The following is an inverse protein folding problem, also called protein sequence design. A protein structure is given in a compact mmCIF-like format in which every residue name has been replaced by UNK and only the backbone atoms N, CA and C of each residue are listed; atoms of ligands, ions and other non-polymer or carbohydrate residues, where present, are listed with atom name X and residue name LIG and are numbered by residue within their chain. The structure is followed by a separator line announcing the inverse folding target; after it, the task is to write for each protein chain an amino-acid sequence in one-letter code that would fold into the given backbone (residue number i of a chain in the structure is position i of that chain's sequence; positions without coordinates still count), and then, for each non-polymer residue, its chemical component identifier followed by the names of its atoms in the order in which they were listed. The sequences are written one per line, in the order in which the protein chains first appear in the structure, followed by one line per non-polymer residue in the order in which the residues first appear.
data_IF_955311839382
#
_entry.id   IF_955311839382
#
_cell.length_a   1.000
_cell.length_b   1.000
_cell.length_c   1.000
_cell.angle_alpha   90.00
_cell.angle_beta   90.00
_cell.angle_gamma   90.00
#
_symmetry.space_group_name_H-M   'P 1'
#
loop_
_entity.id
_entity.type
_entity.pdbx_description
1 polymer ?
#
# COMPACT_ATOMS: atom_id res chain seq x y z
N UNK A 1 -8.16 -8.90 20.18
CA UNK A 1 -8.68 -10.12 19.68
C UNK A 1 -8.46 -11.23 20.46
N UNK A 2 -7.44 -11.73 20.80
CA UNK A 2 -6.49 -12.83 22.13
C UNK A 2 -7.61 -12.13 23.89
N UNK A 3 -7.03 -11.24 23.63
CA UNK A 3 -7.69 -10.17 25.08
C UNK A 3 -8.64 -10.35 25.08
N UNK A 4 -10.07 -10.24 24.09
CA UNK A 4 -11.05 -10.09 24.17
C UNK A 4 -11.62 -11.02 24.24
N UNK A 5 -11.28 -12.23 23.35
CA UNK A 5 -11.70 -13.42 23.45
C UNK A 5 -11.59 -13.94 25.14
N UNK A 6 -10.71 -13.88 25.85
CA UNK A 6 -9.79 -14.43 27.43
C UNK A 6 -11.25 -13.61 28.40
N UNK A 7 -11.17 -12.16 27.72
CA UNK A 7 -11.95 -11.52 28.66
C UNK A 7 -13.59 -11.21 28.17
N UNK A 8 -14.38 -11.15 27.67
CA UNK A 8 -15.65 -10.88 27.29
C UNK A 8 -16.67 -10.43 27.65
N UNK A 9 -16.33 -10.11 28.86
CA UNK A 9 -16.82 -9.35 30.32
C UNK A 9 -16.67 -7.79 30.04
N UNK A 10 -15.12 -8.02 29.54
CA UNK A 10 -14.61 -6.59 29.48
C UNK A 10 -13.61 -6.34 28.24
N UNK A 11 -14.50 -6.30 27.47
CA UNK A 11 -13.34 -5.50 26.07
C UNK A 11 -12.90 -4.69 25.85
N UNK A 12 -11.63 -4.51 25.29
CA UNK A 12 -10.54 -3.40 25.06
C UNK A 12 -11.17 -2.07 24.63
N UNK A 13 -11.58 -1.37 25.19
CA UNK A 13 -12.32 0.33 25.02
C UNK A 13 -11.05 0.79 24.10
N UNK A 14 -11.85 1.50 22.95
CA UNK A 14 -10.99 2.25 22.17
C UNK A 14 -9.75 2.79 22.70
N UNK A 15 -9.31 3.47 23.97
CA UNK A 15 -7.81 3.50 24.57
C UNK A 15 -7.23 2.69 24.51
N UNK A 16 -7.46 1.42 24.96
CA UNK A 16 -6.57 0.36 25.46
C UNK A 16 -6.66 -0.07 24.23
N UNK A 17 -7.16 -0.70 23.02
CA UNK A 17 -6.82 -1.06 22.11
C UNK A 17 -5.73 -0.05 21.28
N UNK A 18 -5.57 1.29 21.58
CA UNK A 18 -5.17 2.23 20.76
C UNK A 18 -3.33 2.00 21.46
N UNK A 19 -3.07 1.84 22.75
CA UNK A 19 -2.17 1.34 23.38
C UNK A 19 -1.60 0.22 22.64
N UNK A 20 -2.36 -0.88 23.08
CA UNK A 20 -2.15 -2.14 22.63
C UNK A 20 -1.36 -2.40 21.25
N UNK A 21 -2.30 -1.96 20.23
CA UNK A 21 -1.88 -1.31 18.73
C UNK A 21 -0.30 -1.07 18.80
N UNK A 22 -0.16 0.40 19.39
CA UNK A 22 0.94 1.23 19.32
C UNK A 22 1.89 0.59 20.34
N UNK A 23 2.06 -0.16 21.07
CA UNK A 23 3.14 -1.08 21.61
C UNK A 23 3.81 -2.00 20.77
N UNK A 24 2.75 -2.69 20.21
CA UNK A 24 2.94 -3.84 19.04
C UNK A 24 3.46 -3.19 17.78
N UNK A 25 3.45 -1.68 17.29
CA UNK A 25 3.87 -1.44 16.08
C UNK A 25 5.17 -0.69 16.78
N UNK A 26 5.54 -0.05 17.88
CA UNK A 26 6.59 0.62 18.51
C UNK A 26 7.59 -0.63 18.36
N UNK A 27 7.28 -1.94 19.24
CA UNK A 27 8.07 -3.03 19.48
C UNK A 27 8.87 -3.28 18.24
N UNK A 28 7.75 -3.91 17.01
CA UNK A 28 7.89 -4.66 15.82
C UNK A 28 8.96 -3.08 14.68
N UNK A 29 8.37 -1.93 15.25
CA UNK A 29 9.14 -1.00 13.91
C UNK A 29 10.91 -0.69 14.77
N UNK A 30 11.33 -0.96 16.38
CA UNK A 30 12.29 -0.86 16.78
C UNK A 30 12.93 -2.51 16.28
N UNK A 31 12.58 -3.70 16.20
CA UNK A 31 13.33 -4.64 16.21
C UNK A 31 13.70 -4.69 14.31
N UNK A 32 12.77 -3.91 13.96
CA UNK A 32 13.11 -4.02 12.43
C UNK A 32 14.00 -3.25 12.48
N UNK A 33 14.33 -1.87 13.07
CA UNK A 33 15.20 -0.61 12.73
C UNK A 33 16.67 -1.36 13.05
N UNK A 34 16.72 -2.11 14.08
CA UNK A 34 17.60 -2.44 14.65
C UNK A 34 18.51 -3.62 13.71
N UNK A 35 17.70 -4.69 12.97
CA UNK A 35 18.64 -5.38 12.32
C UNK A 35 18.78 -4.55 10.83
N UNK A 36 18.13 -3.84 10.29
CA UNK A 36 18.06 -2.93 9.35
C UNK A 36 19.34 -1.89 9.59
N UNK A 37 19.80 -1.19 10.59
CA UNK A 37 20.57 -0.31 10.93
C UNK A 37 21.96 -0.52 10.65
N UNK A 38 22.08 -2.57 11.28
CA UNK A 38 23.39 -3.00 11.50
C UNK A 38 23.53 -3.17 10.25
N UNK A 39 22.63 -4.28 9.68
CA UNK A 39 22.77 -5.11 8.51
C UNK A 39 23.14 -4.12 6.85
N UNK A 40 22.39 -3.33 6.71
CA UNK A 40 22.38 -2.80 5.77
C UNK A 40 21.78 -3.24 4.60
N UNK A 41 21.66 -2.63 2.99
CA UNK A 41 20.75 -3.71 2.32
C UNK A 41 20.81 -4.72 2.29
N UNK A 42 22.28 -5.08 2.48
CA UNK A 42 22.49 -6.96 1.91
C UNK A 42 21.80 -7.77 3.03
N UNK A 43 21.80 -7.47 4.40
CA UNK A 43 21.20 -8.08 5.67
C UNK A 43 19.70 -7.76 5.29
N UNK A 44 19.21 -6.71 5.05
CA UNK A 44 17.44 -6.53 4.22
C UNK A 44 17.18 -7.39 3.03
N UNK A 45 17.88 -7.41 2.42
CA UNK A 45 17.88 -8.98 1.43
C UNK A 45 17.76 -10.72 1.75
N UNK A 46 18.69 -10.47 2.41
CA UNK A 46 18.48 -12.35 2.96
C UNK A 46 17.29 -11.94 3.84
N UNK A 47 17.17 -11.08 4.75
CA UNK A 47 15.80 -11.55 5.95
C UNK A 47 14.93 -11.29 4.87
N UNK A 48 14.86 -10.91 3.62
CA UNK A 48 13.64 -10.92 2.91
C UNK A 48 12.62 -11.95 2.13
N UNK A 49 14.42 -12.92 1.85
CA UNK A 49 14.32 -14.05 1.28
C UNK A 49 13.54 -14.99 2.10
N UNK A 50 14.02 -15.46 3.76
CA UNK A 50 13.51 -15.90 4.62
C UNK A 50 12.28 -15.89 4.96
N UNK A 51 11.66 -14.10 5.17
CA UNK A 51 10.43 -13.95 5.26
C UNK A 51 9.54 -14.36 3.87
N UNK A 52 9.68 -14.00 2.50
CA UNK A 52 9.49 -15.10 1.45
C UNK A 52 8.63 -16.29 1.68
N UNK A 53 9.60 -17.22 1.85
CA UNK A 53 9.49 -18.61 2.57
C UNK A 53 8.26 -18.82 3.94
N UNK A 54 8.72 -18.23 4.70
CA UNK A 54 7.71 -18.25 5.53
C UNK A 54 6.39 -17.46 5.20
N UNK A 55 5.99 -17.00 4.17
CA UNK A 55 4.73 -16.68 4.04
C UNK A 55 4.21 -17.46 3.04
N UNK A 56 4.78 -17.72 2.26
CA UNK A 56 4.23 -18.76 1.14
C UNK A 56 3.88 -20.12 2.03
N UNK A 57 4.65 -20.11 3.10
CA UNK A 57 4.19 -21.54 3.86
C UNK A 57 2.85 -21.14 4.65
N UNK A 58 2.82 -19.65 5.43
CA UNK A 58 1.68 -19.38 6.21
C UNK A 58 0.35 -18.75 5.17
N UNK A 59 0.54 -18.57 4.31
CA UNK A 59 -0.62 -18.59 3.01
C UNK A 59 -0.88 -20.29 2.51
N UNK A 60 -0.45 -20.82 2.28
CA UNK A 60 -0.51 -21.87 1.71
C UNK A 60 -1.18 -23.13 2.69
N UNK A 61 -0.43 -23.02 3.81
CA UNK A 61 -1.14 -24.20 4.95
C UNK A 61 -2.49 -23.35 5.60
N UNK A 62 -3.21 -21.26 5.71
CA UNK A 62 -4.23 -21.34 5.53
C UNK A 62 -5.18 -21.94 4.65
N UNK A 63 -4.72 -21.83 3.80
CA UNK A 63 -5.96 -22.34 2.46
C UNK A 63 -6.20 -23.69 2.44
N UNK A 64 -5.06 -24.38 2.73
CA UNK A 64 -5.55 -26.15 3.48
C UNK A 64 -6.48 -26.37 4.46
N UNK A 65 -5.74 -25.61 5.72
CA UNK A 65 -6.44 -25.77 6.98
C UNK A 65 -7.86 -25.66 6.81
N UNK A 66 -8.42 -24.52 6.10
CA UNK A 66 -9.39 -23.38 6.01
C UNK A 66 -10.34 -24.59 5.30
N UNK A 67 -9.85 -25.25 3.77
CA UNK A 67 -10.52 -25.74 2.68
C UNK A 67 -11.50 -27.28 3.65
N UNK A 68 -9.81 -27.65 4.49
CA UNK A 68 -10.27 -29.02 5.46
C UNK A 68 -11.45 -28.74 6.13
N UNK A 69 -11.65 -27.70 6.87
CA UNK A 69 -12.75 -27.29 7.80
C UNK A 69 -13.96 -27.25 6.80
N UNK A 70 -14.18 -27.24 5.74
CA UNK A 70 -15.77 -27.20 4.92
C UNK A 70 -15.85 -28.38 4.61
N UNK A 71 -17.17 -28.91 5.04
CA UNK A 71 -17.64 -30.10 4.55
C UNK A 71 -17.62 -30.66 3.38
N UNK A 72 -16.88 -31.48 2.61
CA UNK A 72 -16.74 -31.97 0.81
C UNK A 72 -15.36 -31.13 0.74
N UNK A 73 -15.04 -29.99 1.56
CA UNK A 73 -13.83 -29.53 0.82
C UNK A 73 -14.25 -28.45 -0.35
N UNK A 74 -13.56 -28.20 -1.90
CA UNK A 74 -13.94 -27.37 -2.81
C UNK A 74 -15.27 -27.77 -3.24
N UNK A 75 -16.00 -29.29 -3.42
CA UNK A 75 -17.18 -29.37 -3.52
C UNK A 75 -18.35 -28.83 -2.80
N UNK A 76 -17.65 -28.67 -1.54
CA UNK A 76 -18.75 -27.98 -0.24
C UNK A 76 -18.63 -26.68 -0.60
N UNK A 77 -17.51 -25.60 -1.11
CA UNK A 77 -17.15 -24.49 -1.33
C UNK A 77 -18.25 -24.02 -2.56
N UNK A 78 -18.00 -24.93 -3.60
CA UNK A 78 -18.80 -24.45 -4.69
C UNK A 78 -20.48 -24.49 -4.21
N UNK A 79 -21.44 -25.59 -3.24
CA UNK A 79 -22.34 -25.88 -3.43
C UNK A 79 -23.02 -24.73 -2.30
N UNK A 80 -22.12 -23.89 -1.91
CA UNK A 80 -22.43 -22.77 -1.09
C UNK A 80 -22.57 -21.44 -1.85
N UNK A 81 -21.54 -21.12 -3.10
CA UNK A 81 -21.34 -20.28 -3.59
C UNK A 81 -22.16 -20.28 -4.91
N UNK A 82 -23.42 -20.13 -5.23
CA UNK A 82 -24.40 -20.28 -6.03
C UNK A 82 -25.45 -19.42 -6.39
N UNK A 83 -25.07 -17.89 -5.58
CA UNK A 83 -25.62 -16.89 -6.14
C UNK A 83 -24.66 -15.81 -7.13
N UNK A 84 -25.57 -15.40 -8.10
CA UNK A 84 -24.97 -14.54 -9.42
C UNK A 84 -23.90 -13.20 -8.76
N UNK A 85 -24.45 -12.94 -7.58
CA UNK A 85 -23.64 -11.88 -6.90
C UNK A 85 -22.34 -12.81 -5.65
N UNK A 86 -21.97 -13.94 -5.57
CA UNK A 86 -21.49 -14.43 -4.82
C UNK A 86 -20.03 -13.95 -4.88
N UNK A 87 -19.66 -13.88 -6.15
CA UNK A 87 -18.08 -13.62 -6.80
C UNK A 87 -18.53 -13.12 -7.62
N UNK A 88 -18.72 -11.45 -7.63
CA UNK A 88 -18.79 -10.69 -8.50
C UNK A 88 -16.96 -10.54 -9.04
N UNK A 89 -16.30 -11.50 -9.97
CA UNK A 89 -15.04 -11.38 -10.29
C UNK A 89 -14.82 -10.06 -11.19
N UNK A 90 -15.54 -9.90 -12.40
CA UNK A 90 -15.56 -8.93 -13.34
C UNK A 90 -16.75 -7.87 -13.18
N UNK A 91 -16.57 -6.65 -12.52
CA UNK A 91 -17.04 -5.55 -12.56
C UNK A 91 -16.94 -4.60 -13.29
N UNK A 92 -17.07 -4.16 -14.61
CA UNK A 92 -17.24 -3.34 -15.52
C UNK A 92 -17.72 -2.17 -15.42
N UNK A 93 -18.81 -2.05 -15.00
CA UNK A 93 -19.30 -0.57 -14.23
C UNK A 93 -19.24 -0.24 -12.99
N UNK A 94 -19.57 0.97 -12.74
CA UNK A 94 -19.53 1.48 -11.34
C UNK A 94 -20.57 1.33 -10.58
N UNK A 95 -20.40 1.64 -9.33
CA UNK A 95 -21.49 1.23 -8.53
C UNK A 95 -22.92 2.17 -8.83
N UNK A 96 -22.66 3.30 -9.16
CA UNK A 96 -23.50 4.23 -9.48
C UNK A 96 -24.26 4.00 -11.14
N UNK A 97 -25.40 3.52 -11.26
CA UNK A 97 -25.92 3.25 -12.07
C UNK A 97 -26.76 4.84 -13.30
N UNK A 98 -25.59 4.77 -14.76
CA UNK A 98 -25.90 6.24 -15.11
C UNK A 98 -26.56 5.79 -16.71
N UNK A 99 -27.14 6.70 -17.06
CA UNK A 99 -28.15 6.84 -17.95
C UNK A 99 -26.99 7.36 -19.48
N UNK A 100 -26.01 8.45 -19.06
CA UNK A 100 -25.57 8.88 -20.14
C UNK A 100 -23.70 8.32 -20.16
N UNK A 101 -23.45 8.23 -21.19
CA UNK A 101 -22.07 7.63 -21.15
C UNK A 101 -20.93 8.47 -20.59
N UNK A 102 -20.90 9.86 -20.33
CA UNK A 102 -19.91 10.82 -19.11
C UNK A 102 -20.66 10.19 -18.00
N UNK A 103 -21.86 9.68 -17.79
CA UNK A 103 -22.10 9.36 -16.53
C UNK A 103 -21.60 7.69 -15.75
N UNK A 104 -21.44 6.95 -17.09
CA UNK A 104 -20.66 6.04 -16.82
C UNK A 104 -19.46 5.89 -16.79
N UNK A 105 -18.64 6.90 -17.26
CA UNK A 105 -17.31 7.01 -16.75
C UNK A 105 -17.08 7.58 -15.65
N UNK A 106 -17.92 8.37 -15.04
CA UNK A 106 -17.50 8.94 -13.94
C UNK A 106 -18.01 7.74 -12.64
N UNK A 107 -18.76 6.89 -13.18
CA UNK A 107 -18.93 5.83 -11.90
C UNK A 107 -18.38 5.06 -11.72
N UNK A 108 -17.42 4.94 -12.91
CA UNK A 108 -16.43 4.08 -12.84
C UNK A 108 -15.29 4.50 -12.20
N UNK A 109 -14.85 6.04 -12.70
CA UNK A 109 -13.88 6.72 -12.09
C UNK A 109 -14.15 6.76 -10.19
N UNK A 110 -15.39 6.93 -9.57
CA UNK A 110 -16.10 6.82 -8.43
C UNK A 110 -16.02 5.37 -7.53
N UNK A 111 -15.54 4.38 -8.31
CA UNK A 111 -15.68 2.80 -7.95
C UNK A 111 -13.92 2.61 -7.61
N UNK A 112 -13.63 1.66 -6.32
CA UNK A 112 -12.56 1.78 -6.24
C UNK A 112 -12.10 0.58 -7.17
N UNK A 113 -13.30 -0.48 -7.43
CA UNK A 113 -13.18 -2.28 -7.43
C UNK A 113 -13.43 -2.27 -9.22
N UNK A 114 -13.11 -1.85 -10.08
CA UNK A 114 -13.55 -2.10 -11.41
C UNK A 114 -12.33 -2.88 -12.42
N UNK A 115 -12.72 -3.60 -13.21
CA UNK A 115 -11.54 -3.95 -14.11
C UNK A 115 -10.92 -3.23 -15.08
N UNK A 116 -11.51 -1.70 -15.39
CA UNK A 116 -10.60 -0.60 -15.63
C UNK A 116 -9.80 -0.26 -14.61
N UNK A 117 -9.76 0.12 -13.15
CA UNK A 117 -9.25 0.31 -12.09
C UNK A 117 -7.94 -0.29 -12.09
N UNK A 118 -8.82 -1.84 -11.98
CA UNK A 118 -7.55 -2.46 -12.24
C UNK A 118 -6.37 -2.71 -13.33
N UNK A 119 -6.71 -2.24 -14.65
CA UNK A 119 -6.19 -2.09 -15.61
C UNK A 119 -5.20 -1.35 -15.45
N UNK A 120 -5.54 0.03 -15.32
CA UNK A 120 -5.02 1.39 -15.42
C UNK A 120 -4.23 1.44 -14.66
N UNK A 121 -5.24 1.48 -13.22
CA UNK A 121 -5.03 1.91 -11.84
C UNK A 121 -3.23 1.26 -11.24
N UNK A 122 -4.08 -0.41 -11.58
CA UNK A 122 -2.56 -1.37 -11.17
C UNK A 122 -1.27 -0.87 -12.07
N UNK A 123 -1.53 -0.83 -13.60
CA UNK A 123 0.03 0.02 -14.45
C UNK A 123 0.32 1.08 -14.07
N UNK A 124 -0.24 2.62 -14.13
CA UNK A 124 0.59 3.33 -13.03
C UNK A 124 1.18 3.35 -11.82
N UNK A 125 0.35 2.21 -11.19
CA UNK A 125 0.96 2.08 -9.77
C UNK A 125 1.74 1.31 -10.23
N UNK A 126 2.13 0.23 -10.80
CA UNK A 126 3.17 -0.27 -10.95
C UNK A 126 4.41 0.64 -11.79
N UNK A 127 3.93 1.21 -12.76
CA UNK A 127 4.96 1.83 -13.50
C UNK A 127 5.82 3.24 -12.11
N UNK A 128 4.85 3.62 -11.30
CA UNK A 128 5.43 4.25 -10.48
C UNK A 128 6.00 4.04 -9.40
N UNK A 129 5.60 2.49 -8.69
CA UNK A 129 6.47 2.43 -7.40
C UNK A 129 7.76 1.04 -8.11
N UNK A 130 7.69 1.14 -9.05
CA UNK A 130 9.18 0.13 -10.11
C UNK A 130 9.82 1.08 -11.08
N UNK A 131 9.82 1.91 -11.33
CA UNK A 131 9.85 2.85 -12.11
C UNK A 131 10.57 4.35 -11.62
N UNK A 132 10.31 4.79 -10.62
CA UNK A 132 10.38 6.26 -9.92
C UNK A 132 10.96 5.70 -8.30
N UNK A 133 10.68 4.82 -7.72
CA UNK A 133 10.72 4.56 -6.33
C UNK A 133 12.58 4.28 -5.88
N UNK A 134 12.72 4.93 -5.10
CA UNK A 134 14.21 4.63 -4.29
C UNK A 134 14.06 3.20 -4.11
N UNK A 135 13.22 2.85 -3.09
CA UNK A 135 13.26 0.73 -2.81
C UNK A 135 13.44 0.14 -3.99
N UNK A 136 13.11 0.30 -5.14
CA UNK A 136 13.19 -0.77 -6.00
C UNK A 136 14.39 0.02 -6.84
N UNK A 137 14.78 0.98 -7.30
CA UNK A 137 16.18 1.35 -7.96
C UNK A 137 17.33 0.58 -6.96
N UNK A 138 17.04 0.64 -5.55
CA UNK A 138 18.24 0.13 -4.96
C UNK A 138 18.67 -1.23 -4.76
N UNK A 139 17.69 -1.99 -5.49
CA UNK A 139 17.33 -3.29 -5.23
C UNK A 139 18.09 -3.89 -6.80
N UNK A 140 17.78 -2.83 -8.12
CA UNK A 140 18.09 -3.60 -9.10
C UNK A 140 19.24 -2.76 -9.76
N UNK A 141 20.07 -2.20 -9.10
CA UNK A 141 21.30 -2.01 -8.71
C UNK A 141 22.39 -2.40 -8.07
N UNK A 142 21.77 -3.37 -7.21
CA UNK A 142 22.67 -4.39 -6.56
C UNK A 142 22.42 -6.03 -7.61
N UNK A 143 21.55 -5.54 -8.35
CA UNK A 143 21.73 -7.17 -9.60
C UNK A 143 23.31 -6.92 -9.95
N UNK A 144 23.59 -8.33 -10.59
CA UNK A 144 24.89 -8.16 -10.98
C UNK A 144 25.18 -7.57 -12.48
N UNK A 145 24.03 -7.42 -13.28
CA UNK A 145 23.92 -6.47 -14.73
C UNK A 145 22.30 -6.34 -14.79
N UNK A 146 21.99 -5.69 -16.05
CA UNK A 146 21.17 -4.98 -16.36
C UNK A 146 19.93 -5.87 -16.80
N UNK A 147 20.23 -7.09 -17.19
CA UNK A 147 19.37 -8.18 -17.64
C UNK A 147 18.83 -9.37 -16.28
N UNK A 148 19.73 -9.40 -15.57
CA UNK A 148 19.04 -9.76 -14.40
C UNK A 148 18.63 -8.64 -13.25
N UNK A 149 18.51 -7.76 -13.57
CA UNK A 149 18.11 -6.60 -12.59
C UNK A 149 16.65 -6.68 -13.35
N UNK A 150 16.51 -6.69 -15.06
CA UNK A 150 15.51 -6.56 -15.48
C UNK A 150 14.30 -7.95 -15.06
N UNK A 151 15.41 -8.76 -15.21
CA UNK A 151 14.53 -10.47 -15.12
C UNK A 151 14.08 -10.64 -13.76
N UNK A 152 14.92 -10.30 -12.90
CA UNK A 152 14.53 -9.92 -11.35
C UNK A 152 12.98 -9.20 -11.33
N UNK A 153 12.70 -7.97 -11.46
CA UNK A 153 11.64 -7.02 -11.62
C UNK A 153 10.98 -7.72 -12.37
N UNK A 154 10.71 -8.12 -13.38
CA UNK A 154 9.08 -9.49 -14.00
C UNK A 154 9.28 -10.43 -13.25
N UNK A 155 10.28 -11.19 -12.39
CA UNK A 155 9.97 -12.34 -11.54
C UNK A 155 8.89 -11.98 -10.63
N UNK A 156 9.69 -10.75 -10.22
CA UNK A 156 8.80 -10.52 -8.64
C UNK A 156 7.27 -10.21 -8.81
N UNK A 157 6.88 -9.21 -10.03
CA UNK A 157 5.72 -9.13 -10.55
C UNK A 157 4.53 -10.92 -10.83
N UNK A 158 5.38 -11.63 -11.34
CA UNK A 158 4.84 -12.87 -11.40
C UNK A 158 4.16 -13.47 -10.01
N UNK A 159 5.18 -13.24 -9.05
CA UNK A 159 5.18 -13.76 -7.87
C UNK A 159 3.98 -13.50 -7.01
N UNK A 160 3.87 -12.01 -7.07
CA UNK A 160 2.67 -11.47 -6.44
C UNK A 160 1.18 -12.16 -6.61
N UNK A 161 1.20 -12.99 -8.14
CA UNK A 161 0.03 -13.40 -8.52
C UNK A 161 -0.31 -14.79 -7.59
N UNK A 162 0.82 -15.68 -7.09
CA UNK A 162 0.41 -17.16 -6.46
C UNK A 162 0.08 -16.11 -4.96
N UNK A 163 0.64 -15.01 -4.78
CA UNK A 163 0.72 -14.86 -3.23
C UNK A 163 -1.14 -14.18 -3.09
N UNK A 164 -1.60 -12.88 -4.34
CA UNK A 164 -2.80 -12.13 -4.03
C UNK A 164 -4.05 -13.77 -4.85
N UNK A 165 -3.52 -14.53 -5.37
CA UNK A 165 -4.64 -15.58 -5.41
C UNK A 165 -5.01 -16.34 -3.89
N UNK A 166 -3.65 -16.66 -3.04
CA UNK A 166 -4.29 -17.03 -1.94
C UNK A 166 -4.87 -16.56 -0.66
N UNK A 167 -4.67 -15.36 -0.39
CA UNK A 167 -5.45 -13.95 -0.20
C UNK A 167 -6.94 -13.83 -0.41
N UNK A 168 -7.25 -13.88 -1.77
CA UNK A 168 -8.04 -13.98 -2.28
C UNK A 168 -8.80 -15.26 -1.92
N UNK A 169 -8.69 -16.06 -2.15
CA UNK A 169 -9.29 -17.50 -1.72
C UNK A 169 -9.10 -18.01 -0.06
N UNK A 170 -8.66 -17.41 0.57
CA UNK A 170 -8.96 -17.28 1.68
C UNK A 170 -9.92 -16.62 2.48
N UNK A 171 -10.22 -15.14 1.85
CA UNK A 171 -11.39 -14.63 1.91
C UNK A 171 -12.64 -15.49 1.41
N UNK A 172 -12.59 -16.08 0.60
CA UNK A 172 -13.80 -16.36 -0.48
C UNK A 172 -13.92 -17.79 0.80
N UNK A 173 -12.88 -18.67 1.13
CA UNK A 173 -13.18 -19.80 1.94
C UNK A 173 -14.09 -19.26 3.91
N UNK A 174 -13.36 -18.21 4.05
CA UNK A 174 -14.02 -17.28 5.42
C UNK A 174 -15.29 -16.96 4.82
N UNK A 175 -15.81 -16.02 4.24
CA UNK A 175 -16.99 -15.65 4.01
C UNK A 175 -18.16 -17.02 3.52
N UNK A 176 -17.40 -18.18 2.97
CA UNK A 176 -18.31 -19.66 3.11
C UNK A 176 -18.55 -19.72 4.80
N UNK A 177 -16.98 -20.71 5.27
CA UNK A 177 -16.83 -20.91 6.41
C UNK A 177 -17.87 -20.22 8.16
N UNK A 178 -17.90 -19.19 7.59
CA UNK A 178 -18.64 -18.34 8.33
C UNK A 178 -19.79 -17.73 7.97
N UNK A 179 -20.43 -17.73 7.23
CA UNK A 179 -21.55 -17.50 6.37
C UNK A 179 -22.17 -18.52 6.11
N UNK A 180 -21.79 -19.99 6.26
CA UNK A 180 -22.66 -21.20 5.95
C UNK A 180 -22.52 -22.55 7.14
N UNK A 181 -21.04 -22.62 7.42
CA UNK A 181 -20.61 -23.77 8.08
C UNK A 181 -20.43 -23.84 9.42
N UNK A 182 -20.41 -22.57 10.03
CA UNK A 182 -20.07 -22.32 11.29
C UNK A 182 -21.40 -20.84 11.65
N UNK A 183 -22.16 -21.37 12.74
CA UNK A 183 -22.96 -20.21 12.89
C UNK A 183 -22.22 -19.79 14.06
N UNK A 184 -21.19 -18.65 14.21
CA UNK A 184 -20.89 -18.02 15.75
C UNK A 184 -21.27 -16.67 16.06
N UNK A 185 -21.63 -16.74 17.37
CA UNK A 185 -22.62 -15.48 18.19
C UNK A 185 -21.47 -14.56 18.09
N UNK A 186 -20.37 -14.73 18.12
CA UNK A 186 -18.73 -14.02 18.65
C UNK A 186 -18.06 -13.52 17.88
N UNK A 187 -19.14 -13.50 16.57
CA UNK A 187 -18.01 -13.10 15.49
C UNK A 187 -17.84 -12.06 15.47
N UNK A 188 -16.20 -10.96 15.28
CA UNK A 188 -16.01 -9.59 15.10
C UNK A 188 -16.94 -8.86 13.91
N UNK A 189 -18.18 -8.16 14.80
CA UNK A 189 -19.01 -7.03 13.67
C UNK A 189 -18.78 -5.93 13.88
N UNK A 190 -18.84 -4.93 13.00
CA UNK A 190 -18.98 -3.34 12.70
C UNK A 190 -19.85 -3.17 11.96
N UNK A 191 -21.02 -2.31 12.19
CA UNK A 191 -21.53 -1.49 11.65
C UNK A 191 -23.10 -3.19 11.34
N UNK A 192 -22.95 -3.91 11.78
CA UNK A 192 -23.77 -5.17 11.57
C UNK A 192 -23.55 -5.98 10.73
N UNK A 193 -22.40 -6.23 9.86
CA UNK A 193 -21.75 -6.69 9.09
C UNK A 193 -20.24 -7.60 9.80
N UNK A 194 -19.86 -8.26 9.42
CA UNK A 194 -18.79 -9.28 9.80
C UNK A 194 -17.65 -8.36 9.53
N UNK A 195 -16.42 -8.16 10.71
CA UNK A 195 -15.62 -6.96 10.10
C UNK A 195 -14.31 -7.66 9.35
N UNK A 196 -14.05 -7.39 8.01
CA UNK A 196 -13.48 -8.00 7.38
C UNK A 196 -12.00 -7.73 7.22
N UNK A 197 -11.77 -6.99 7.82
CA UNK A 197 -10.15 -6.54 8.30
C UNK A 197 -9.92 -7.29 10.01
N UNK A 198 -10.57 -7.87 10.80
CA UNK A 198 -10.63 -9.02 12.22
C UNK A 198 -10.82 -10.48 11.36
N UNK A 199 -11.74 -10.91 10.13
CA UNK A 199 -12.10 -12.53 10.30
C UNK A 199 -10.76 -13.06 10.46
N UNK A 200 -10.23 -12.93 9.31
CA UNK A 200 -8.93 -13.61 9.22
C UNK A 200 -7.94 -13.98 10.52
N UNK A 201 -7.72 -12.89 10.86
CA UNK A 201 -6.87 -13.05 12.66
C UNK A 201 -7.94 -13.51 13.50
N UNK A 202 -9.36 -13.61 13.08
CA UNK A 202 -10.02 -14.61 14.38
C UNK A 202 -9.79 -15.60 13.95
N UNK A 203 -9.72 -15.99 13.05
CA UNK A 203 -10.13 -17.47 12.14
C UNK A 203 -8.75 -18.26 12.92
N UNK A 204 -7.59 -17.52 12.59
CA UNK A 204 -6.15 -17.65 13.33
C UNK A 204 -6.11 -17.73 15.02
N UNK A 205 -6.61 -17.20 15.34
CA UNK A 205 -6.65 -17.46 17.20
C UNK A 205 -8.03 -18.48 17.64
N UNK A 206 -9.01 -18.38 17.06
CA UNK A 206 -9.95 -19.32 17.17
C UNK A 206 -9.76 -20.73 16.54
N UNK A 207 -9.66 -20.83 15.35
CA UNK A 207 -9.68 -22.28 14.87
C UNK A 207 -8.50 -22.90 14.85
N UNK A 208 -7.25 -22.35 14.41
CA UNK A 208 -5.76 -22.60 13.83
C UNK A 208 -5.41 -23.33 15.18
N UNK A 209 -4.81 -24.61 15.22
CA UNK A 209 -3.88 -25.28 16.17
C UNK A 209 -2.61 -24.69 16.61
N UNK A 210 -1.83 -24.66 17.87
CA UNK A 210 -1.35 -23.61 18.46
C UNK A 210 0.18 -23.52 16.96
N UNK A 211 0.78 -24.38 16.55
CA UNK A 211 1.85 -24.67 15.27
C UNK A 211 2.07 -23.64 14.26
N UNK A 212 0.57 -24.32 13.81
CA UNK A 212 -0.17 -23.44 12.17
C UNK A 212 -0.32 -21.83 12.89
N UNK A 213 -1.33 -21.49 14.15
CA UNK A 213 -1.29 -20.30 14.37
C UNK A 213 0.05 -19.34 14.38
N UNK A 214 0.99 -19.65 15.18
CA UNK A 214 2.50 -19.43 15.27
C UNK A 214 2.81 -19.45 13.57
N UNK A 215 2.91 -19.73 12.72
CA UNK A 215 3.25 -20.30 11.75
C UNK A 215 2.77 -18.86 10.73
N UNK A 216 1.36 -19.07 10.87
CA UNK A 216 0.49 -17.49 9.87
C UNK A 216 0.85 -16.20 11.09
N UNK A 217 1.15 -16.23 12.20
CA UNK A 217 1.60 -14.97 12.35
C UNK A 217 2.36 -14.38 12.32
N UNK A 218 3.78 -15.48 12.59
CA UNK A 218 5.06 -15.22 11.80
C UNK A 218 5.15 -14.62 10.29
N UNK A 219 4.58 -15.41 9.40
CA UNK A 219 3.72 -14.86 8.15
C UNK A 219 3.63 -13.38 7.72
N UNK A 220 2.90 -12.86 9.10
CA UNK A 220 2.38 -11.49 9.08
C UNK A 220 3.48 -10.13 9.28
N UNK A 221 3.86 -11.14 10.31
CA UNK A 221 5.07 -10.40 11.17
C UNK A 221 6.54 -10.30 9.89
N UNK A 222 6.80 -11.20 9.13
CA UNK A 222 7.39 -11.30 8.52
C UNK A 222 7.41 -10.18 7.05
N UNK A 223 6.16 -10.57 6.81
CA UNK A 223 5.68 -9.61 5.43
C UNK A 223 6.08 -7.96 5.93
N UNK A 224 5.16 -7.48 7.32
CA UNK A 224 5.05 -6.42 7.74
C UNK A 224 6.83 -5.95 8.03
N UNK A 225 7.58 -6.47 8.53
CA UNK A 225 8.85 -6.27 8.74
C UNK A 225 9.78 -6.16 7.42
N UNK A 226 9.73 -6.78 6.46
CA UNK A 226 10.05 -6.73 5.07
C UNK A 226 9.73 -5.11 4.56
N UNK A 227 8.80 -4.93 4.53
CA UNK A 227 8.54 -3.69 4.02
C UNK A 227 8.95 -2.53 5.01
N UNK A 228 8.76 -2.58 6.20
CA UNK A 228 8.92 -1.51 7.22
C UNK A 228 10.83 -1.32 6.91
N UNK A 229 11.18 -2.35 7.14
CA UNK A 229 13.23 -2.28 7.12
C UNK A 229 13.61 -1.97 5.68
N UNK A 230 12.76 -2.03 4.58
CA UNK A 230 13.08 -1.26 3.26
C UNK A 230 12.42 0.48 3.16
N UNK A 231 11.78 0.35 3.80
CA UNK A 231 11.33 1.77 3.48
C UNK A 231 11.99 2.65 4.47
N UNK A 232 12.60 1.80 5.49
CA UNK A 232 13.23 2.79 6.77
C UNK A 232 15.24 2.90 5.67
N UNK A 233 15.62 2.19 4.81
CA UNK A 233 16.80 2.02 4.42
C UNK A 233 16.28 2.56 3.35
N UNK A 234 15.55 2.57 2.69
CA UNK A 234 15.56 3.66 1.36
C UNK A 234 15.20 5.46 1.94
N UNK A 235 14.22 6.06 2.83
CA UNK A 235 14.05 6.98 3.49
C UNK A 235 15.75 7.79 3.62
N UNK A 236 16.67 6.69 4.52
CA UNK A 236 17.31 7.33 5.39
C UNK A 236 18.89 7.09 4.04
N UNK A 237 19.04 6.26 2.87
CA UNK A 237 19.41 6.35 1.77
C UNK A 237 19.26 7.54 0.73
N UNK A 238 17.81 8.02 0.30
CA UNK A 238 17.69 9.38 -0.02
C UNK A 238 17.50 10.47 0.83
N UNK A 239 17.32 10.68 2.20
CA UNK A 239 17.92 11.58 2.46
C UNK A 239 19.17 12.07 2.78
N UNK A 240 20.06 10.86 2.90
CA UNK A 240 21.90 10.95 3.40
C UNK A 240 22.48 11.44 2.02
N UNK A 241 22.01 10.55 0.92
CA UNK A 241 22.86 11.17 -0.12
C UNK A 241 22.21 12.57 -1.07
N UNK A 242 20.77 12.25 -1.25
CA UNK A 242 20.00 13.45 -1.96
C UNK A 242 20.05 14.90 -0.98
N UNK A 243 19.97 14.84 -0.08
CA UNK A 243 19.95 15.98 1.24
C UNK A 243 21.16 16.33 2.14
N UNK A 244 21.59 15.36 3.01
CA UNK A 244 22.58 15.17 3.78
C UNK A 244 24.22 15.61 3.56
N UNK A 245 24.63 14.95 2.65
CA UNK A 245 26.00 14.78 2.39
C UNK A 245 26.13 16.29 1.12
N UNK A 246 25.18 16.57 0.23
CA UNK A 246 24.89 17.64 -0.52
C UNK A 246 25.03 18.97 0.21
N UNK A 247 24.24 18.91 1.52
CA UNK A 247 24.10 20.55 1.99
C UNK A 247 25.01 20.89 3.03
N UNK A 248 24.94 19.71 3.90
CA UNK A 248 26.04 19.14 5.49
C UNK A 248 27.25 18.63 4.81
N UNK A 249 28.65 19.39 5.08
CA UNK A 249 29.57 19.32 5.04
C UNK A 249 30.47 17.82 5.38
N UNK A 250 29.74 16.93 5.49
CA UNK A 250 30.04 15.52 6.18
C UNK A 250 31.76 14.80 5.34
N UNK A 251 32.34 14.88 6.42
CA UNK A 251 34.09 13.76 5.36
C UNK A 251 33.83 13.06 4.79
N UNK A 252 34.27 12.95 3.73
CA UNK A 252 34.63 12.17 2.84
C UNK A 252 34.77 10.59 3.48
N UNK A 253 35.02 10.30 4.89
CA UNK A 253 35.29 8.95 5.57
C UNK A 253 34.22 8.20 5.48
N UNK A 254 34.19 7.14 5.17
CA UNK A 254 33.42 5.95 5.26
C UNK A 254 32.74 5.77 6.72
N UNK A 255 33.28 6.29 7.59
CA UNK A 255 32.79 5.93 8.92
C UNK A 255 31.79 7.11 9.59
N UNK A 256 32.28 8.27 9.03
CA UNK A 256 31.08 9.66 9.15
C UNK A 256 29.80 9.08 7.94
N UNK A 257 30.29 9.04 7.22
CA UNK A 257 28.95 8.49 6.41
C UNK A 257 28.38 7.70 6.73
N UNK A 258 28.56 6.28 7.15
CA UNK A 258 28.15 5.11 7.92
C UNK A 258 26.75 5.90 8.73
N UNK A 259 27.72 6.42 9.82
CA UNK A 259 27.37 7.08 10.80
C UNK A 259 25.85 7.92 10.63
N UNK A 260 26.05 8.99 9.42
CA UNK A 260 24.86 9.91 9.40
C UNK A 260 23.45 8.93 8.31
N UNK A 261 24.58 7.86 7.98
CA UNK A 261 23.26 6.65 7.57
C UNK A 261 22.55 5.99 8.65
N UNK A 262 23.19 5.54 9.49
CA UNK A 262 22.48 4.76 10.78
C UNK A 262 21.90 6.09 11.26
N UNK A 263 22.36 6.91 11.77
CA UNK A 263 21.12 7.90 12.61
C UNK A 263 20.59 8.23 11.77
N UNK A 264 19.73 8.53 10.84
CA UNK A 264 18.72 8.99 9.56
C UNK A 264 17.77 7.70 9.58
N UNK A 265 18.42 6.51 9.56
CA UNK A 265 17.48 4.97 9.78
C UNK A 265 16.93 5.36 10.94
N UNK A 266 17.05 5.39 12.22
CA UNK A 266 16.92 5.70 13.44
C UNK A 266 15.94 6.66 13.44
N UNK A 267 16.03 8.07 12.70
CA UNK A 267 15.40 9.31 12.91
C UNK A 267 13.92 8.79 11.85
N UNK A 268 14.39 8.18 10.83
CA UNK A 268 12.81 7.82 9.98
C UNK A 268 12.24 6.57 10.53
N UNK A 269 13.32 6.14 11.74
CA UNK A 269 12.07 4.92 12.61
C UNK A 269 11.26 5.62 13.25
N UNK A 270 11.56 6.68 13.84
CA UNK A 270 10.67 7.49 14.62
C UNK A 270 9.47 8.17 14.28
N UNK A 271 9.88 9.02 12.82
CA UNK A 271 8.76 9.28 11.93
C UNK A 271 7.88 8.41 11.47
N UNK A 272 8.26 6.96 11.19
CA UNK A 272 7.03 5.92 10.87
C UNK A 272 6.35 5.45 12.05
N UNK A 273 7.25 5.31 13.18
CA UNK A 273 6.29 5.39 14.49
C UNK A 273 5.50 6.17 14.83
N UNK A 274 5.99 7.67 14.67
CA UNK A 274 5.05 9.01 14.87
C UNK A 274 3.42 8.62 13.84
N UNK A 275 4.00 8.49 12.56
CA UNK A 275 2.85 8.17 11.65
C UNK A 275 1.80 7.07 11.72
N UNK A 276 2.34 5.51 12.19
CA UNK A 276 1.82 4.43 12.49
C UNK A 276 1.12 4.58 13.74
N UNK A 277 1.56 5.50 15.12
CA UNK A 277 0.54 5.78 15.93
C UNK A 277 -0.30 6.95 15.41
N UNK A 278 -0.50 8.14 14.81
CA UNK A 278 -1.37 8.47 14.29
C UNK A 278 -2.24 7.91 13.63
N UNK A 279 -1.95 6.90 12.83
CA UNK A 279 -3.39 6.33 11.68
C UNK A 279 -3.78 5.25 12.87
N UNK A 280 -3.49 4.51 14.11
CA UNK A 280 -3.46 3.63 15.19
C UNK A 280 -5.25 4.18 16.11
N UNK A 281 -4.55 5.42 15.86
CA UNK A 281 -5.37 6.40 16.36
C UNK A 281 -6.81 6.61 16.11
N UNK A 282 -6.69 6.69 14.91
CA UNK A 282 -8.23 7.40 13.72
C UNK A 282 -8.61 6.22 13.60
N UNK A 283 -7.92 5.40 13.46
CA UNK A 283 -8.68 3.79 13.65
C UNK A 283 -8.77 3.27 14.47
N UNK A 284 -8.73 3.71 15.79
CA UNK A 284 -9.30 3.09 17.12
C UNK A 284 -10.38 4.31 17.39
N UNK A 285 -10.74 4.78 16.72
CA UNK A 285 -11.42 6.29 16.82
C UNK A 285 -12.79 6.35 15.79
N UNK A 286 -12.39 5.38 14.69
CA UNK A 286 -13.25 5.38 13.27
C UNK A 286 -13.11 3.81 13.05
N UNK A 287 -13.94 2.66 13.48
CA UNK A 287 -13.53 1.46 13.17
C UNK A 287 -13.67 0.43 11.73
N UNK A 288 -15.16 1.70 11.17
CA UNK A 288 -15.46 1.20 9.77
C UNK A 288 -14.36 2.22 9.09
N UNK A 289 -13.38 2.64 8.63
CA UNK A 289 -12.60 3.10 7.91
C UNK A 289 -11.41 2.30 7.79
N UNK A 290 -11.73 1.74 6.09
CA UNK A 290 -10.32 1.00 5.55
C UNK A 290 -9.14 1.23 5.76
N UNK A 291 -8.25 0.93 6.04
CA UNK A 291 -7.09 1.07 5.90
C UNK A 291 -5.98 1.19 4.67
N UNK A 292 -7.18 0.28 3.58
CA UNK A 292 -6.49 0.00 2.34
C UNK A 292 -6.58 1.36 1.87
N UNK A 293 -7.63 1.86 1.68
CA UNK A 293 -7.51 2.89 1.15
C UNK A 293 -7.20 4.34 1.41
N UNK A 294 -6.96 4.46 2.88
CA UNK A 294 -5.92 5.50 3.17
C UNK A 294 -4.17 5.40 3.00
N UNK A 295 -3.57 3.83 2.77
CA UNK A 295 -2.48 3.45 2.26
C UNK A 295 -2.51 3.97 1.08
N UNK A 296 -3.27 3.24 0.32
CA UNK A 296 -3.12 3.32 -1.79
C UNK A 296 -4.01 4.76 -2.01
N UNK A 297 -4.36 5.89 -1.26
CA UNK A 297 -4.79 6.65 -1.42
C UNK A 297 -3.78 7.74 -1.38
N UNK A 298 -2.94 7.56 -0.38
CA UNK A 298 -1.57 8.30 -0.24
C UNK A 298 -0.27 8.17 -1.62
N UNK A 299 -0.64 7.09 -2.21
CA UNK A 299 0.00 6.99 -3.02
C UNK A 299 0.20 7.96 -4.26
N UNK A 300 -1.00 8.30 -4.42
CA UNK A 300 -2.17 8.99 -5.73
C UNK A 300 -1.45 10.50 -5.76
N UNK A 301 -1.04 10.79 -4.07
CA UNK A 301 -0.56 12.63 -4.12
C UNK A 301 0.51 12.95 -4.74
N UNK A 302 1.41 12.01 -4.48
CA UNK A 302 3.14 11.96 -4.70
C UNK A 302 3.29 11.54 -6.24
N UNK A 303 3.02 9.89 -6.04
CA UNK A 303 3.75 9.45 -7.21
C UNK A 303 3.08 9.37 -8.79
N UNK A 304 1.66 9.83 -9.07
CA UNK A 304 1.96 10.53 -10.32
C UNK A 304 2.71 11.67 -10.48
N UNK A 305 2.71 12.87 -9.88
CA UNK A 305 3.95 13.60 -9.97
C UNK A 305 5.59 13.39 -10.20
N UNK A 306 5.83 12.69 -9.47
CA UNK A 306 7.12 11.81 -9.67
C UNK A 306 6.86 11.53 -11.69
N UNK A 307 5.98 10.29 -11.37
CA UNK A 307 6.09 9.50 -12.57
C UNK A 307 6.00 10.14 -13.84
N UNK A 308 4.97 11.64 -14.09
CA UNK A 308 4.88 12.44 -14.64
C UNK A 308 6.30 12.82 -15.09
N UNK A 309 6.81 13.72 -14.67
CA UNK A 309 8.54 14.37 -14.35
C UNK A 309 9.36 13.22 -15.48
N UNK A 310 9.27 12.49 -15.22
CA UNK A 310 10.13 10.68 -15.41
C UNK A 310 10.09 10.29 -16.96
N UNK A 311 8.62 10.58 -17.07
CA UNK A 311 7.92 10.26 -18.96
C UNK A 311 8.19 10.85 -19.56
N UNK A 312 8.32 12.62 -18.96
CA UNK A 312 8.94 13.63 -19.82
C UNK A 312 10.57 13.70 -20.02
N UNK A 313 10.94 13.13 -19.08
CA UNK A 313 12.33 13.09 -19.51
C UNK A 313 12.65 12.16 -20.30
N UNK A 314 12.29 10.57 -20.15
CA UNK A 314 12.24 9.54 -20.59
C UNK A 314 12.06 9.60 -22.44
N UNK A 315 11.07 10.63 -22.72
CA UNK A 315 10.28 10.08 -23.85
C UNK A 315 10.03 11.75 -24.52
N UNK A 316 11.06 12.39 -24.13
CA UNK A 316 10.84 13.85 -24.95
C UNK A 316 12.28 14.62 -24.59
N UNK A 317 13.19 14.94 -25.61
CA UNK A 317 14.73 15.93 -25.83
C UNK A 317 14.08 17.46 -25.74
N UNK A 318 13.44 17.25 -25.85
CA UNK A 318 13.36 18.71 -25.77
C UNK A 318 12.50 19.76 -24.90
N UNK A 319 11.34 18.63 -24.14
CA UNK A 319 10.54 19.22 -23.50
C UNK A 319 10.92 18.85 -21.92
N UNK A 320 10.50 19.85 -20.83
CA UNK A 320 10.56 19.71 -19.41
C UNK A 320 11.89 20.55 -19.05
N UNK A 321 12.02 21.46 -18.09
CA UNK A 321 12.59 22.33 -17.46
C UNK A 321 12.67 22.27 -16.19
N UNK A 322 13.92 22.61 -14.86
CA UNK A 322 13.77 22.63 -14.11
C UNK A 322 12.53 23.58 -13.23
N UNK A 323 13.01 24.67 -13.86
CA UNK A 323 11.33 25.30 -13.43
C UNK A 323 9.80 24.99 -13.44
N UNK A 324 10.08 24.35 -14.89
CA UNK A 324 8.81 23.51 -15.24
C UNK A 324 8.26 22.34 -14.68
N UNK A 325 9.06 21.61 -14.59
CA UNK A 325 9.15 20.31 -13.80
C UNK A 325 8.82 20.61 -12.44
N UNK A 326 8.96 21.46 -11.45
CA UNK A 326 8.01 21.97 -10.31
C UNK A 326 7.10 22.40 -10.43
N UNK A 327 6.61 23.16 -11.38
CA UNK A 327 5.14 23.54 -11.63
C UNK A 327 4.30 22.60 -11.80
N UNK A 328 5.29 21.41 -12.77
CA UNK A 328 3.94 20.44 -13.22
C UNK A 328 4.20 19.37 -11.90
N UNK A 329 4.73 19.62 -11.01
CA UNK A 329 4.81 18.33 -10.28
C UNK A 329 3.88 19.14 -9.13
N UNK A 330 3.74 20.17 -8.55
CA UNK A 330 2.68 20.89 -7.99
C UNK A 330 1.60 20.96 -8.50
N UNK A 331 1.42 21.18 -9.82
CA UNK A 331 -0.01 21.05 -10.76
C UNK A 331 -0.93 19.59 -10.39
N UNK A 332 0.52 18.53 -11.10
CA UNK A 332 -0.46 16.94 -10.31
C UNK A 332 -0.86 16.93 -9.20
N UNK A 333 0.03 17.39 -7.65
CA UNK A 333 -0.53 16.72 -6.99
C UNK A 333 -1.72 17.98 -6.13
N UNK A 334 -2.19 19.37 -6.66
CA UNK A 334 -2.85 19.86 -6.66
C UNK A 334 -4.29 19.43 -7.04
N UNK A 335 -3.99 19.21 -8.80
CA UNK A 335 -5.05 18.65 -9.74
C UNK A 335 -5.80 16.89 -8.84
N UNK A 336 -5.06 16.57 -8.36
CA UNK A 336 -5.30 14.93 -7.51
C UNK A 336 -5.83 15.49 -6.16
N UNK A 337 -5.27 16.24 -5.52
CA UNK A 337 -5.89 16.98 -4.19
C UNK A 337 -7.39 17.28 -4.57
N UNK A 338 -7.99 18.11 -5.62
CA UNK A 338 -8.93 18.78 -6.15
C UNK A 338 -9.75 17.22 -6.37
N UNK A 339 -9.26 16.27 -7.41
CA UNK A 339 -10.06 15.07 -7.91
C UNK A 339 -10.41 14.42 -6.70
N UNK A 340 -9.61 13.97 -6.23
CA UNK A 340 -10.03 13.21 -4.48
C UNK A 340 -10.88 13.60 -3.26
N UNK A 341 -11.40 15.37 -3.94
CA UNK A 341 -12.13 15.58 -2.83
C UNK A 341 -11.38 15.97 -1.49
N UNK A 342 -9.97 15.84 -1.53
CA UNK A 342 -8.99 16.49 -0.27
C UNK A 342 -9.18 17.66 0.16
N UNK A 343 -10.09 18.62 -0.45
CA UNK A 343 -10.01 20.06 0.60
C UNK A 343 -11.32 19.73 1.27
N UNK A 344 -11.97 18.99 0.83
CA UNK A 344 -13.71 19.08 1.42
C UNK A 344 -13.36 18.40 2.90
N UNK A 345 -12.71 17.14 2.40
CA UNK A 345 -12.50 15.87 3.69
C UNK A 345 -11.72 16.54 4.51
N UNK A 346 -10.85 17.80 4.08
CA UNK A 346 -9.93 18.03 5.69
C UNK A 346 -11.30 18.86 6.12
N UNK A 347 -11.55 19.91 5.42
CA UNK A 347 -12.29 20.80 5.83
C UNK A 347 -13.56 20.37 6.92
N UNK A 348 -14.05 19.17 6.67
CA UNK A 348 -15.06 18.55 6.96
C UNK A 348 -14.53 18.14 8.54
N UNK A 349 -13.07 17.36 8.60
CA UNK A 349 -12.36 17.05 9.84
C UNK A 349 -12.35 18.42 10.62
N UNK A 350 -12.02 19.50 10.07
CA UNK A 350 -10.94 21.01 10.68
C UNK A 350 -12.49 22.12 11.34
N UNK A 351 -13.42 22.19 10.22
CA UNK A 351 -14.21 22.93 10.22
C UNK A 351 -15.46 22.41 10.28
N UNK A 352 -15.64 21.39 10.30
CA UNK A 352 -17.16 20.11 10.52
C UNK A 352 -18.11 20.48 9.14
N UNK A 353 -17.65 21.78 8.11
CA UNK A 353 -18.55 22.08 7.14
C UNK A 353 -17.54 21.69 5.82
N UNK A 354 -18.10 21.46 4.51
CA UNK A 354 -17.62 21.41 3.09
C UNK A 354 -17.15 23.08 2.81
N UNK A 355 -15.68 23.43 2.04
CA UNK A 355 -15.39 24.32 1.58
C UNK A 355 -16.25 24.87 0.22
N UNK A 356 -16.65 24.12 -0.35
CA UNK A 356 -17.01 24.59 -1.78
C UNK A 356 -17.83 23.15 -2.11
N UNK A 357 -19.01 23.08 -2.96
CA UNK A 357 -19.66 21.71 -3.20
C UNK A 357 -19.54 21.69 -4.80
N UNK A 358 -19.04 20.38 -5.00
CA UNK A 358 -18.69 19.63 -6.26
C UNK A 358 -19.29 20.03 -7.15
N UNK A 359 -19.02 20.76 -8.26
CA UNK A 359 -19.66 20.25 -9.68
C UNK A 359 -20.14 19.06 -9.90
N UNK A 360 -21.84 18.43 -10.22
CA UNK A 360 -21.84 17.37 -10.16
C UNK A 360 -21.58 16.60 -11.13
N UNK A 361 -20.81 17.13 -12.19
CA UNK A 361 -20.30 16.98 -13.47
C UNK A 361 -18.96 16.42 -13.34
N UNK A 362 -18.11 16.51 -12.38
CA UNK A 362 -17.20 16.20 -11.77
C UNK A 362 -16.79 15.34 -11.00
N UNK A 363 -16.02 14.08 -11.55
CA UNK A 363 -15.69 12.59 -10.70
C UNK A 363 -15.17 12.63 -9.68
N UNK A 364 -15.44 12.53 -8.50
CA UNK A 364 -14.51 12.25 -7.18
C UNK A 364 -13.93 10.81 -7.55
N UNK A 365 -12.45 10.83 -8.13
CA UNK A 365 -11.88 9.94 -8.17
C UNK A 365 -11.62 8.71 -7.09
N UNK A 366 -11.58 7.63 -7.31
CA UNK A 366 -11.15 6.93 -6.37
C UNK A 366 -9.43 6.53 -6.25
N UNK A 367 -8.97 5.82 -5.21
CA UNK A 367 -7.16 5.73 -5.16
C UNK A 367 -7.05 5.02 -6.25
N UNK A 368 -7.29 4.28 -7.32
CA UNK A 368 -6.63 3.75 -8.09
C UNK A 368 -6.15 4.42 -9.09
N UNK A 369 -7.38 5.74 -9.67
CA UNK A 369 -7.28 6.75 -10.29
C UNK A 369 -6.24 7.60 -10.12
N UNK A 370 -5.78 8.10 -9.00
CA UNK A 370 -5.22 9.24 -7.93
C UNK A 370 -3.96 9.03 -9.18
N UNK A 371 -3.19 8.07 -9.41
CA UNK A 371 -1.89 8.04 -9.62
C UNK A 371 -1.39 8.47 -11.27
N UNK A 372 -2.59 7.70 -11.66
CA UNK A 372 -2.95 7.76 -13.08
C UNK A 372 -3.18 9.81 -13.28
N UNK A 373 -4.23 10.42 -12.76
CA UNK A 373 -4.78 11.50 -13.20
C UNK A 373 -3.13 12.61 -12.65
N UNK A 374 -2.59 12.26 -11.88
CA UNK A 374 -1.84 13.05 -11.58
C UNK A 374 -0.47 12.69 -12.20
N UNK A 375 -0.34 11.80 -12.89
CA UNK A 375 0.87 11.55 -13.99
C UNK A 375 0.44 12.33 -15.03
N UNK A 376 -0.95 12.15 -15.96
CA UNK A 376 -1.31 12.81 -17.18
C UNK A 376 -1.48 14.68 -16.37
N UNK A 377 -2.09 15.04 -15.55
CA UNK A 377 -1.36 16.58 -15.60
C UNK A 377 -0.27 17.16 -15.56
N UNK A 378 0.61 16.09 -14.89
CA UNK A 378 2.40 16.39 -14.34
C UNK A 378 2.98 16.48 -15.94
N UNK A 379 2.53 15.36 -16.70
CA UNK A 379 2.92 15.27 -18.08
C UNK A 379 2.40 16.36 -19.02
N UNK A 380 1.26 16.92 -18.92
CA UNK A 380 0.54 17.91 -19.84
C UNK A 380 1.09 19.21 -19.08
N UNK A 381 1.41 19.72 -17.87
CA UNK A 381 1.60 20.59 -17.95
C UNK A 381 3.54 20.92 -17.83
N UNK A 382 3.93 19.70 -17.94
CA UNK A 382 5.61 19.93 -18.18
C UNK A 382 6.45 19.73 -19.78
N UNK A 383 5.75 19.02 -20.51
CA UNK A 383 5.31 19.68 -21.85
C UNK A 383 6.00 21.05 -22.77
N UNK A 384 4.63 21.69 -21.67
CA UNK A 384 4.38 23.80 -22.07
C UNK A 384 6.10 24.00 -22.03
N UNK A 385 7.00 23.33 -20.86
CA UNK A 385 7.85 24.43 -20.89
C UNK A 385 9.04 23.51 -21.95
N UNK A 386 9.80 24.68 -22.44
CA UNK A 386 10.46 23.77 -23.55
C UNK A 386 12.26 23.68 -22.62
N UNK A 387 13.17 22.55 -22.91
CA UNK A 387 14.18 22.40 -22.10
C UNK A 387 15.29 23.29 -22.85
N UNK A 388 15.98 24.02 -22.00
CA UNK A 388 16.97 24.88 -22.52
C UNK A 388 17.74 24.75 -23.60
N UNK A 389 18.43 25.33 -24.74
CA UNK A 389 19.10 25.19 -25.59
C UNK A 389 20.73 24.29 -25.37
N UNK A 390 21.11 24.86 -24.54
CA UNK A 390 22.65 24.41 -23.84
C UNK A 390 22.59 22.91 -23.08
N UNK A 391 20.67 22.55 -22.62
CA UNK A 391 21.07 20.98 -21.56
C UNK A 391 20.87 20.34 -23.40
N UNK A 392 19.71 20.51 -23.92
CA UNK A 392 19.75 19.88 -25.36
C UNK A 392 20.89 18.98 -26.28
N UNK A 393 21.86 20.65 -26.15
CA UNK A 393 23.06 19.86 -26.82
C UNK A 393 24.61 19.01 -26.47
N UNK A 394 23.56 18.63 -24.76
CA UNK A 394 24.69 17.89 -24.12
C UNK A 394 24.46 15.94 -24.53
N UNK A 395 23.04 16.47 -25.08
CA UNK A 395 22.23 14.95 -25.42
C UNK A 395 22.46 14.65 -27.08
N UNK A 396 22.80 15.50 -27.83
CA UNK A 396 23.65 15.72 -29.51
C UNK A 396 25.08 15.04 -29.54
#
# INVERSE_FOLDING_TARGET
MIWNQMNPERPLGNWEQFWFTGAALVVISLLTAAYTAVGGIKAVIWTDVLQIAVLFGALGFSVWYLLGHIPNGWDGVKSHLTGAKDLTLWQWEGDAPANTAWGKIKSVLETEFTVWAALFGSLFVTLATHGTDQDMVQRMLTAKNKRQSAVATILSGLADIPVTYAVLTIGILLSVYYGHVVQDPHLPMVAGKPDNTRIFPYFVVDVMPGGLRGLVVAGVLATTMGSLGTAMNSLATSYSRDFHFRWFNTPNEDRSRVRVIKLATVGFTLVLIFVGLATAFVKAHNPSLSIIGIILGSFGYTYGSLLGVFIVALFTRTRGSETGNIIAMIGGIIAVAILSDLPNDLAHMILGNPVYKNPAWLPVIEFPWRIMAGTLVTVGIALCFRTPAAQVAKFS
#
